data_IF_211743332524
#
_entry.id   IF_211743332524
#
_cell.length_a   1.000
_cell.length_b   1.000
_cell.length_c   1.000
_cell.angle_alpha   90.00
_cell.angle_beta   90.00
_cell.angle_gamma   90.00
#
_symmetry.space_group_name_H-M   'P 1'
#
loop_
_entity.id
_entity.type
_entity.pdbx_description
1 polymer ?
#
# COMPACT_ATOMS: atom_id res chain seq x y z
N UNK A 1 1.84 46.18 13.33
CA UNK A 1 0.69 45.57 12.58
C UNK A 1 2.11 44.55 11.01
N UNK A 2 3.02 45.13 11.01
CA UNK A 2 4.18 44.78 9.88
C UNK A 2 4.80 43.10 10.51
N UNK A 3 5.30 43.74 11.44
CA UNK A 3 6.49 42.71 12.10
C UNK A 3 5.55 41.19 12.36
N UNK A 4 4.38 41.21 13.27
CA UNK A 4 3.74 39.89 13.55
C UNK A 4 2.95 39.38 12.12
N UNK A 5 3.08 40.15 10.86
CA UNK A 5 2.64 39.10 9.74
C UNK A 5 4.27 38.79 9.33
N UNK A 6 4.91 39.02 9.36
CA UNK A 6 6.33 38.60 8.55
C UNK A 6 6.54 37.10 9.74
N UNK A 7 6.34 37.55 11.24
CA UNK A 7 6.77 36.41 12.31
C UNK A 7 6.06 35.08 12.03
N UNK A 8 4.87 35.40 11.16
CA UNK A 8 4.11 34.47 11.25
C UNK A 8 4.18 33.38 10.20
N UNK A 9 4.44 34.03 9.25
CA UNK A 9 4.65 33.57 7.55
C UNK A 9 5.85 33.01 8.12
N UNK A 10 6.67 33.33 8.46
CA UNK A 10 7.98 32.67 8.78
C UNK A 10 8.23 31.22 10.02
N UNK A 11 7.60 31.41 10.69
CA UNK A 11 7.16 30.23 11.76
C UNK A 11 5.49 29.25 10.66
N UNK A 12 5.19 29.84 9.93
CA UNK A 12 4.71 28.50 8.75
C UNK A 12 5.64 28.26 7.82
N UNK A 13 6.29 28.78 7.43
CA UNK A 13 7.53 28.11 6.14
C UNK A 13 8.25 26.87 7.10
N UNK A 14 8.70 27.36 8.81
CA UNK A 14 9.91 26.65 9.38
C UNK A 14 9.17 24.87 9.42
N UNK A 15 7.59 24.76 9.85
CA UNK A 15 6.51 24.15 10.32
C UNK A 15 6.73 23.12 8.84
N UNK A 16 7.14 23.98 8.08
CA UNK A 16 6.55 23.04 6.64
C UNK A 16 8.13 21.98 6.05
N UNK A 17 8.92 21.83 6.78
CA UNK A 17 10.04 21.85 6.11
C UNK A 17 10.57 20.55 7.22
N UNK A 18 9.53 20.06 7.81
CA UNK A 18 9.78 18.65 8.52
C UNK A 18 9.05 17.20 8.09
N UNK A 19 8.39 17.39 7.23
CA UNK A 19 7.09 16.47 6.61
C UNK A 19 8.05 15.74 5.29
N UNK A 20 9.33 14.61 5.83
CA UNK A 20 9.91 14.13 5.02
C UNK A 20 9.00 12.60 5.40
N UNK A 21 8.62 11.76 4.12
CA UNK A 21 7.76 10.56 4.16
C UNK A 21 8.87 9.71 4.82
N UNK A 22 8.65 8.98 5.22
CA UNK A 22 9.59 7.69 5.74
C UNK A 22 9.37 6.75 4.72
N UNK A 23 10.21 6.73 4.36
CA UNK A 23 10.99 5.34 3.15
C UNK A 23 9.87 4.13 3.46
N UNK A 24 8.99 3.21 2.78
CA UNK A 24 8.34 1.88 2.71
C UNK A 24 9.45 1.09 3.28
N UNK A 25 8.73 0.15 4.55
CA UNK A 25 9.79 -0.60 4.87
C UNK A 25 9.20 -2.71 4.04
N UNK A 26 9.93 -2.57 3.43
CA UNK A 26 9.97 -4.08 2.64
C UNK A 26 10.22 -5.17 3.33
N UNK A 27 9.76 -6.11 3.70
CA UNK A 27 9.98 -7.56 4.19
C UNK A 27 11.65 -7.61 3.22
N UNK A 28 12.39 -8.31 4.18
CA UNK A 28 13.87 -9.24 3.89
C UNK A 28 13.47 -9.81 2.23
N UNK A 29 14.28 -9.78 1.80
CA UNK A 29 14.39 -10.41 0.03
C UNK A 29 14.52 -11.86 0.57
N UNK A 30 15.08 -12.55 1.24
CA UNK A 30 15.11 -14.34 1.80
C UNK A 30 13.50 -14.47 2.62
N UNK A 31 12.89 -13.53 2.53
CA UNK A 31 11.10 -14.28 2.87
C UNK A 31 10.84 -15.21 1.96
N UNK A 32 10.44 -16.60 2.79
CA UNK A 32 10.38 -17.68 2.22
C UNK A 32 8.80 -18.00 1.65
N UNK A 33 8.34 -17.04 0.94
CA UNK A 33 6.73 -17.04 0.71
C UNK A 33 7.11 -16.52 -0.48
N UNK A 34 7.90 -16.49 -1.41
CA UNK A 34 8.05 -16.55 -3.05
C UNK A 34 8.68 -17.54 -3.88
N UNK A 35 8.45 -18.43 -3.42
CA UNK A 35 9.14 -19.95 -4.05
C UNK A 35 8.58 -20.28 -5.54
N UNK A 36 6.79 -19.96 -5.58
CA UNK A 36 6.11 -20.74 -6.85
C UNK A 36 5.14 -20.07 -7.00
N UNK A 37 5.17 -19.18 -8.59
CA UNK A 37 4.11 -18.57 -9.03
C UNK A 37 3.16 -19.73 -9.44
N UNK A 38 1.54 -18.44 -9.57
CA UNK A 38 0.67 -19.03 -9.78
C UNK A 38 -0.56 -18.20 -10.26
N UNK A 39 -1.16 -18.93 -11.80
CA UNK A 39 -2.14 -18.05 -12.34
C UNK A 39 -3.12 -17.62 -11.48
N UNK A 40 -4.20 -16.80 -11.40
CA UNK A 40 -5.08 -16.48 -10.92
C UNK A 40 -6.63 -17.08 -11.33
N UNK A 41 -7.46 -17.74 -10.51
CA UNK A 41 -8.00 -19.04 -10.50
C UNK A 41 -9.21 -18.43 -9.66
N UNK A 42 -10.94 -18.90 -10.00
CA UNK A 42 -11.95 -18.96 -9.17
C UNK A 42 -11.89 -19.93 -7.79
N UNK A 43 -11.81 -19.26 -6.92
CA UNK A 43 -11.64 -20.18 -5.71
C UNK A 43 -13.23 -20.91 -5.83
N UNK A 44 -14.67 -20.16 -5.37
CA UNK A 44 -15.53 -20.10 -5.32
C UNK A 44 -16.63 -18.78 -5.15
N UNK A 45 -17.90 -19.10 -5.61
CA UNK A 45 -19.16 -17.73 -6.35
C UNK A 45 -17.92 -16.82 -6.98
N UNK A 46 -18.35 -15.66 -6.29
CA UNK A 46 -17.27 -14.43 -6.48
C UNK A 46 -16.14 -14.25 -6.08
N UNK A 47 -15.77 -14.97 -5.34
CA UNK A 47 -14.46 -15.12 -4.43
C UNK A 47 -13.25 -15.83 -5.47
N UNK A 48 -12.44 -14.97 -5.58
CA UNK A 48 -10.97 -14.89 -6.57
C UNK A 48 -9.48 -15.13 -5.98
N UNK A 49 -8.89 -16.10 -6.25
CA UNK A 49 -7.46 -15.68 -5.79
C UNK A 49 -6.89 -14.90 -6.84
N UNK A 50 -6.11 -14.08 -6.71
CA UNK A 50 -5.44 -12.92 -7.06
C UNK A 50 -4.03 -12.90 -6.94
N UNK A 51 -3.60 -13.58 -6.03
CA UNK A 51 -1.83 -13.97 -5.71
C UNK A 51 -0.67 -13.88 -6.34
N UNK A 52 0.40 -13.37 -6.61
CA UNK A 52 1.37 -13.97 -7.79
C UNK A 52 1.73 -15.32 -7.20
N UNK A 53 2.05 -15.51 -6.02
CA UNK A 53 2.60 -16.41 -5.63
C UNK A 53 1.81 -16.88 -4.39
N UNK A 54 1.97 -18.38 -4.54
CA UNK A 54 0.96 -19.29 -3.86
C UNK A 54 0.87 -19.04 -2.14
N UNK A 55 2.17 -18.78 -1.81
CA UNK A 55 1.88 -18.00 0.26
C UNK A 55 1.48 -16.65 0.10
N UNK A 56 1.53 -15.97 -1.18
CA UNK A 56 0.50 -14.67 -1.25
C UNK A 56 -1.39 -14.79 -0.82
N UNK A 57 -1.75 -14.34 -0.03
CA UNK A 57 -3.37 -14.50 0.63
C UNK A 57 -3.22 -13.66 -0.13
N UNK A 58 -3.77 -13.14 -1.32
CA UNK A 58 -4.46 -11.88 -2.10
C UNK A 58 -5.46 -12.84 -2.78
N UNK A 59 -6.52 -12.07 -2.81
CA UNK A 59 -8.23 -12.21 -2.89
C UNK A 59 -8.84 -11.35 -3.08
N UNK A 60 -9.18 -11.52 -4.81
CA UNK A 60 -10.62 -10.78 -5.01
C UNK A 60 -12.35 -10.76 -4.86
N UNK A 61 -12.53 -10.03 -4.58
CA UNK A 61 -13.91 -10.18 -4.14
C UNK A 61 -15.04 -9.56 -5.02
N UNK A 62 -15.70 -9.92 -6.06
CA UNK A 62 -16.45 -9.59 -7.37
C UNK A 62 -18.08 -9.11 -6.96
N UNK A 63 -18.67 -7.72 -7.16
CA UNK A 63 -19.72 -7.62 -6.74
C UNK A 63 -20.48 -6.76 -7.63
N UNK A 64 -21.92 -6.41 -8.10
CA UNK A 64 -21.96 -5.80 -9.27
C UNK A 64 -22.41 -4.32 -8.57
N UNK A 65 -21.96 -4.14 -7.65
CA UNK A 65 -21.65 -2.31 -7.13
C UNK A 65 -20.15 -1.83 -6.69
N UNK A 66 -19.62 -3.13 -6.96
CA UNK A 66 -18.02 -3.23 -7.10
C UNK A 66 -17.48 -4.55 -6.63
N UNK A 67 -16.27 -4.10 -6.19
CA UNK A 67 -15.44 -5.24 -5.70
C UNK A 67 -14.56 -5.22 -5.04
N UNK A 68 -13.85 -6.09 -4.15
CA UNK A 68 -13.32 -6.04 -2.90
C UNK A 68 -11.57 -6.04 -2.86
N UNK A 69 -10.56 -5.92 -2.98
CA UNK A 69 -9.67 -6.45 -3.25
C UNK A 69 -8.73 -6.41 -2.05
N UNK A 70 -8.60 -7.95 -1.43
CA UNK A 70 -8.32 -8.15 0.06
C UNK A 70 -6.65 -8.79 -0.10
N UNK A 71 -5.65 -7.56 0.81
CA UNK A 71 -3.96 -8.00 0.38
C UNK A 71 -3.82 -7.67 -0.91
N UNK A 72 -2.38 -7.65 -1.14
CA UNK A 72 -1.88 -6.43 -1.98
C UNK A 72 -0.76 -7.65 -2.54
N UNK A 73 0.08 -8.15 -1.09
CA UNK A 73 1.56 -8.45 -1.06
C UNK A 73 2.29 -7.85 -1.46
N UNK A 74 3.70 -8.08 -1.29
CA UNK A 74 4.58 -6.94 -1.42
C UNK A 74 5.11 -6.16 -2.65
N UNK A 75 5.56 -5.28 -2.17
CA UNK A 75 6.36 -4.35 -3.32
C UNK A 75 7.47 -5.12 -4.12
N UNK A 76 7.85 -4.97 -5.54
CA UNK A 76 8.51 -5.71 -6.04
C UNK A 76 10.32 -4.46 -6.10
#
# INVERSE_FOLDING_TARGET
MKLSRIVSTLSLLLFSAVALAQAPVSPPDDHPDKTEQVEPFNIIDNINFVGRYVQEGSYLVTGSEGHLLIDTGYDE
#
